data_IF_273586439955
#
_entry.id   IF_273586439955
#
_cell.length_a   1.000
_cell.length_b   1.000
_cell.length_c   1.000
_cell.angle_alpha   90.00
_cell.angle_beta   90.00
_cell.angle_gamma   90.00
#
_symmetry.space_group_name_H-M   'P 1'
#
loop_
_entity.id
_entity.type
_entity.pdbx_description
1 polymer ?
#
# COMPACT_ATOMS: atom_id res chain seq x y z
N UNK A 1 14.51 -26.22 26.16
CA UNK A 1 13.63 -24.98 25.17
C UNK A 1 12.10 -26.02 24.83
N UNK A 2 12.28 -27.18 24.26
CA UNK A 2 11.30 -27.88 23.66
C UNK A 2 10.45 -28.64 24.37
N UNK A 3 10.90 -28.61 25.71
CA UNK A 3 10.41 -29.09 26.76
C UNK A 3 9.10 -27.45 28.03
N UNK A 4 9.91 -26.72 27.79
CA UNK A 4 9.26 -25.38 28.35
C UNK A 4 7.96 -25.03 27.08
N UNK A 5 8.67 -24.89 25.99
CA UNK A 5 7.48 -24.68 25.24
C UNK A 5 6.00 -26.04 25.17
N UNK A 6 6.11 -26.91 25.30
CA UNK A 6 5.74 -28.24 25.55
C UNK A 6 4.64 -27.77 27.00
N UNK A 7 5.15 -27.71 27.77
CA UNK A 7 4.54 -27.13 29.02
C UNK A 7 3.59 -25.97 29.17
N UNK A 8 4.31 -25.34 28.42
CA UNK A 8 3.27 -23.83 28.51
C UNK A 8 2.07 -24.15 26.72
N UNK A 9 2.28 -24.86 26.70
CA UNK A 9 1.10 -25.42 25.42
C UNK A 9 -0.05 -26.18 26.01
N UNK A 10 0.05 -27.10 26.89
CA UNK A 10 -0.61 -27.76 27.95
C UNK A 10 -1.25 -27.48 28.89
N UNK A 11 -0.45 -26.01 29.50
CA UNK A 11 -1.21 -25.41 30.25
C UNK A 11 -1.73 -24.31 29.96
N UNK A 12 -1.63 -23.86 28.77
CA UNK A 12 -2.86 -23.00 27.89
C UNK A 12 -3.67 -23.62 27.76
N UNK A 13 -4.20 -24.94 26.84
CA UNK A 13 -4.95 -25.43 26.42
C UNK A 13 -5.91 -25.38 27.81
N UNK A 14 -5.05 -26.10 28.52
CA UNK A 14 -6.13 -26.32 29.86
C UNK A 14 -6.93 -25.41 30.39
N UNK A 15 -6.41 -23.91 30.82
CA UNK A 15 -6.59 -22.63 30.62
C UNK A 15 -8.20 -22.22 29.87
N UNK A 16 -7.58 -22.82 28.73
CA UNK A 16 -8.75 -22.19 27.07
C UNK A 16 -9.97 -23.16 27.42
N UNK A 17 -9.77 -24.47 27.82
CA UNK A 17 -10.76 -25.38 27.75
C UNK A 17 -11.58 -25.14 28.70
N UNK A 18 -10.86 -24.73 30.32
CA UNK A 18 -11.42 -23.96 31.73
C UNK A 18 -12.84 -23.08 30.54
N UNK A 19 -11.89 -22.03 30.47
CA UNK A 19 -12.66 -20.61 29.76
C UNK A 19 -13.57 -20.69 28.80
N UNK A 20 -13.82 -21.48 28.21
CA UNK A 20 -14.66 -21.92 27.36
C UNK A 20 -16.06 -22.36 27.94
N UNK A 21 -15.97 -23.18 29.30
CA UNK A 21 -17.10 -23.58 29.72
C UNK A 21 -18.16 -22.60 30.27
N UNK A 22 -17.54 -21.19 30.33
CA UNK A 22 -18.10 -20.63 31.38
C UNK A 22 -18.58 -19.48 29.79
N UNK A 23 -20.16 -18.71 30.15
CA UNK A 23 -20.29 -17.84 28.85
C UNK A 23 -19.46 -16.34 29.00
N UNK A 24 -19.09 -15.74 29.95
CA UNK A 24 -18.22 -14.70 30.22
C UNK A 24 -16.81 -14.69 30.10
N UNK A 25 -16.44 -15.88 29.79
CA UNK A 25 -14.74 -15.98 29.31
C UNK A 25 -14.77 -16.56 27.78
N UNK A 26 -15.87 -17.44 27.32
CA UNK A 26 -15.60 -17.84 26.00
C UNK A 26 -15.09 -17.21 24.80
N UNK A 27 -15.80 -15.73 25.02
CA UNK A 27 -15.05 -14.72 23.27
C UNK A 27 -13.66 -14.94 23.95
N UNK A 28 -13.22 -14.52 25.40
CA UNK A 28 -11.98 -14.18 25.34
C UNK A 28 -10.84 -15.56 25.08
N UNK A 29 -11.58 -17.03 25.66
CA UNK A 29 -10.77 -18.11 24.95
C UNK A 29 -10.86 -18.16 23.69
N UNK A 30 -11.76 -18.52 22.59
CA UNK A 30 -11.89 -18.11 21.28
C UNK A 30 -10.95 -16.78 20.83
N UNK A 31 -10.85 -16.05 20.99
CA UNK A 31 -10.08 -14.79 20.72
C UNK A 31 -8.56 -15.58 20.51
N UNK A 32 -7.79 -15.91 21.84
CA UNK A 32 -6.76 -16.39 22.41
C UNK A 32 -6.39 -17.40 21.71
N UNK A 33 -7.18 -18.48 21.55
CA UNK A 33 -7.48 -19.83 20.45
C UNK A 33 -7.54 -19.63 19.24
N UNK A 34 -7.86 -18.54 18.79
CA UNK A 34 -7.73 -18.40 17.48
C UNK A 34 -6.28 -17.42 16.77
N UNK A 35 -6.14 -16.23 17.67
CA UNK A 35 -4.76 -16.18 17.82
C UNK A 35 -3.82 -16.67 17.71
N UNK A 36 -3.59 -18.06 18.79
CA UNK A 36 -2.42 -18.87 18.83
C UNK A 36 -3.04 -19.68 17.30
N UNK A 37 -3.47 -20.09 16.77
CA UNK A 37 -3.23 -20.75 15.61
C UNK A 37 -3.35 -19.87 14.16
N UNK A 38 -3.72 -18.62 14.04
CA UNK A 38 -2.99 -17.84 13.27
C UNK A 38 -1.58 -17.40 13.46
N UNK A 39 -0.54 -17.71 14.59
CA UNK A 39 0.58 -17.14 14.93
C UNK A 39 1.18 -18.80 14.56
N UNK A 40 0.46 -19.73 14.63
CA UNK A 40 1.12 -20.94 14.15
C UNK A 40 1.03 -21.06 12.45
N UNK A 41 0.47 -20.33 11.78
CA UNK A 41 -0.28 -20.45 10.51
C UNK A 41 -0.86 -21.27 10.12
N UNK A 42 -1.75 -21.56 11.09
CA UNK A 42 -2.84 -22.90 11.09
C UNK A 42 -4.08 -22.04 10.81
N UNK A 43 -4.16 -21.49 8.99
CA UNK A 43 -5.33 -20.16 8.85
C UNK A 43 -7.00 -21.47 9.08
N UNK A 44 -6.94 -22.67 8.78
CA UNK A 44 -8.12 -23.43 8.68
C UNK A 44 -8.49 -23.49 10.50
N UNK A 45 -7.53 -24.07 11.15
CA UNK A 45 -8.26 -24.19 12.53
C UNK A 45 -8.36 -22.86 13.56
N UNK A 46 -7.27 -21.51 12.95
CA UNK A 46 -8.06 -20.86 13.25
C UNK A 46 -9.32 -19.73 13.14
N UNK A 47 -10.33 -20.33 11.38
CA UNK A 47 -11.45 -19.84 10.80
C UNK A 47 -12.23 -21.23 11.50
N UNK A 48 -11.93 -22.22 11.69
CA UNK A 48 -13.24 -23.02 12.75
C UNK A 48 -13.57 -22.39 13.79
N UNK A 49 -11.86 -22.44 14.38
CA UNK A 49 -12.39 -22.08 15.82
C UNK A 49 -13.21 -20.55 16.09
N UNK A 50 -12.67 -19.59 15.44
CA UNK A 50 -13.57 -18.31 15.06
C UNK A 50 -15.18 -18.30 14.59
N UNK A 51 -15.39 -19.64 14.02
CA UNK A 51 -16.63 -19.40 13.33
C UNK A 51 -17.61 -20.02 14.61
N UNK A 52 -17.19 -20.47 15.45
CA UNK A 52 -17.98 -20.79 16.61
C UNK A 52 -18.75 -19.40 17.11
N UNK A 53 -18.51 -18.38 17.18
CA UNK A 53 -19.33 -17.34 17.61
C UNK A 53 -20.17 -16.95 16.74
N UNK A 54 -21.17 -16.70 17.54
CA UNK A 54 -22.49 -16.49 16.46
C UNK A 54 -22.55 -14.72 15.97
N UNK A 55 -23.02 -15.02 14.48
CA UNK A 55 -22.80 -13.49 14.11
C UNK A 55 -24.27 -12.46 14.46
N UNK A 56 -24.02 -11.70 14.89
CA UNK A 56 -24.96 -10.79 15.71
C UNK A 56 -24.20 -9.21 15.93
N UNK A 57 -25.37 -8.41 16.23
CA UNK A 57 -24.90 -6.80 16.95
C UNK A 57 -24.38 -6.53 17.79
N UNK A 58 -24.47 -8.22 18.67
CA UNK A 58 -23.82 -7.76 19.90
C UNK A 58 -22.32 -8.77 20.06
N UNK A 59 -22.02 -9.28 18.91
CA UNK A 59 -20.70 -10.13 18.56
C UNK A 59 -20.00 -8.84 18.48
N UNK A 60 -18.71 -8.79 18.78
CA UNK A 60 -17.92 -7.60 19.05
C UNK A 60 -17.13 -7.33 17.57
N UNK A 61 -16.56 -5.64 16.76
CA UNK A 61 -16.36 -5.97 15.86
C UNK A 61 -14.91 -6.67 15.34
N UNK A 62 -14.00 -6.66 16.42
CA UNK A 62 -12.66 -7.61 16.45
C UNK A 62 -12.90 -9.03 15.61
N UNK A 63 -14.42 -9.86 16.09
CA UNK A 63 -14.67 -10.75 15.37
C UNK A 63 -14.53 -10.63 13.73
N UNK A 64 -15.53 -9.94 13.38
CA UNK A 64 -15.59 -9.61 11.99
C UNK A 64 -14.63 -9.53 11.18
N UNK A 65 -13.75 -8.57 11.37
CA UNK A 65 -12.35 -7.78 11.02
C UNK A 65 -11.98 -8.78 10.83
N UNK A 66 -11.13 -10.11 11.72
CA UNK A 66 -10.65 -10.98 11.94
C UNK A 66 -10.31 -12.17 10.95
N UNK A 67 -12.14 -12.78 11.22
CA UNK A 67 -12.24 -13.20 10.23
C UNK A 67 -12.33 -13.11 8.53
N UNK A 68 -12.66 -11.97 8.17
CA UNK A 68 -12.15 -11.02 6.92
C UNK A 68 -10.73 -11.12 6.80
N UNK A 69 -9.89 -11.00 7.85
CA UNK A 69 -8.29 -11.51 7.71
C UNK A 69 -8.60 -12.69 7.28
N UNK A 70 -8.95 -14.00 8.04
CA UNK A 70 -8.52 -14.94 7.66
C UNK A 70 -9.05 -15.68 6.79
N UNK A 71 -9.90 -15.09 6.07
CA UNK A 71 -10.47 -15.87 4.15
C UNK A 71 -9.47 -14.83 3.94
N UNK A 72 -9.14 -13.52 3.89
CA UNK A 72 -8.18 -13.06 2.80
C UNK A 72 -6.87 -14.15 2.69
N UNK A 73 -6.25 -14.37 3.77
CA UNK A 73 -5.21 -15.59 4.05
C UNK A 73 -5.16 -16.75 3.49
N UNK A 74 -6.51 -16.89 3.41
CA UNK A 74 -7.17 -18.35 2.85
C UNK A 74 -7.62 -18.76 1.40
N UNK A 75 -7.59 -17.41 0.66
CA UNK A 75 -7.46 -16.62 -0.55
C UNK A 75 -9.46 -17.23 -0.64
N UNK A 76 -9.99 -17.19 0.17
CA UNK A 76 -11.28 -17.63 0.23
C UNK A 76 -12.16 -16.73 0.14
N UNK A 77 -12.38 -16.35 -1.62
CA UNK A 77 -13.09 -15.26 -1.78
C UNK A 77 -14.06 -14.67 -1.82
N UNK A 78 -14.80 -15.65 -2.22
CA UNK A 78 -16.41 -15.98 -1.45
C UNK A 78 -17.06 -15.60 0.25
N UNK A 79 -16.10 -16.36 0.80
CA UNK A 79 -16.28 -15.76 2.10
C UNK A 79 -15.69 -14.08 2.62
N UNK A 80 -14.64 -14.13 2.05
CA UNK A 80 -14.23 -12.62 1.85
C UNK A 80 -15.57 -11.96 1.87
N UNK A 81 -15.92 -11.76 0.57
CA UNK A 81 -17.01 -11.09 0.40
C UNK A 81 -18.37 -11.28 1.04
N UNK A 82 -18.72 -12.08 1.52
CA UNK A 82 -19.28 -12.46 2.69
C UNK A 82 -19.47 -11.67 3.78
N UNK A 83 -17.85 -11.98 4.13
CA UNK A 83 -17.61 -11.11 5.57
C UNK A 83 -17.19 -9.76 5.49
N UNK A 84 -17.58 -9.02 4.12
CA UNK A 84 -17.59 -7.64 4.33
C UNK A 84 -18.62 -7.22 4.66
N UNK A 85 -19.93 -7.77 3.67
CA UNK A 85 -21.27 -7.72 4.40
C UNK A 85 -22.15 -7.93 5.44
N UNK A 86 -21.43 -8.36 6.43
CA UNK A 86 -21.69 -8.69 7.40
C UNK A 86 -20.64 -7.60 8.37
N UNK A 87 -19.39 -7.11 8.41
CA UNK A 87 -19.30 -6.12 8.87
C UNK A 87 -20.02 -4.98 8.65
N UNK A 88 -20.94 -4.27 7.36
CA UNK A 88 -21.79 -3.59 7.32
C UNK A 88 -22.89 -3.65 7.90
N UNK A 89 -23.36 -5.13 7.94
CA UNK A 89 -24.75 -4.98 8.72
C UNK A 89 -24.46 -5.13 10.12
N UNK A 90 -23.65 -5.85 10.77
CA UNK A 90 -23.25 -6.48 12.43
C UNK A 90 -22.18 -5.08 13.31
N UNK A 91 -21.59 -4.21 12.32
CA UNK A 91 -20.87 -3.42 13.29
C UNK A 91 -21.03 -1.73 12.64
N UNK A 92 -21.06 -0.95 13.26
CA UNK A 92 -20.77 0.07 13.18
C UNK A 92 -20.16 1.40 12.52
N UNK A 93 -19.63 0.63 10.84
CA UNK A 93 -18.77 1.15 10.49
C UNK A 93 -19.61 2.63 9.51
N UNK A 94 -19.23 3.90 9.38
CA UNK A 94 -19.53 4.69 8.47
C UNK A 94 -19.58 4.40 7.04
N UNK A 95 -20.35 4.44 6.13
CA UNK A 95 -20.79 4.56 4.82
C UNK A 95 -19.19 4.56 3.98
N UNK A 96 -18.57 5.68 4.43
CA UNK A 96 -17.47 5.86 3.67
C UNK A 96 -16.03 4.99 4.00
N UNK A 97 -15.84 4.51 5.05
CA UNK A 97 -15.25 3.87 5.54
C UNK A 97 -15.78 2.28 5.02
N UNK A 98 -16.87 1.94 4.72
CA UNK A 98 -17.37 0.69 4.33
C UNK A 98 -16.80 0.41 2.64
N UNK A 99 -17.42 1.74 2.05
CA UNK A 99 -16.90 1.68 0.60
C UNK A 99 -15.65 1.83 0.40
N UNK A 100 -14.57 2.22 1.08
CA UNK A 100 -13.36 2.46 1.11
C UNK A 100 -12.73 0.67 1.46
N UNK A 101 -13.03 -0.07 2.53
CA UNK A 101 -12.94 -1.65 2.77
C UNK A 101 -13.31 -2.05 1.45
N UNK A 102 -14.46 -2.00 1.24
CA UNK A 102 -14.74 -2.90 -0.51
C UNK A 102 -14.08 -2.14 -1.54
N UNK A 103 -13.42 -1.05 -1.73
CA UNK A 103 -12.25 -1.14 -2.97
C UNK A 103 -11.00 -1.68 -2.41
N UNK A 104 -10.70 -1.92 -1.06
CA UNK A 104 -9.30 -2.24 -0.87
C UNK A 104 -9.18 -3.92 -1.02
N UNK A 105 -10.51 -4.45 -0.80
CA UNK A 105 -10.88 -5.99 -0.96
C UNK A 105 -11.23 -6.45 -2.40
N UNK A 106 -12.04 -5.87 -3.06
CA UNK A 106 -11.83 -6.08 -4.56
C UNK A 106 -10.40 -5.64 -5.13
N UNK A 107 -10.24 -4.77 -5.07
CA UNK A 107 -8.19 -4.64 -5.47
C UNK A 107 -7.71 -5.61 -5.09
N UNK A 108 -7.43 -6.27 -3.79
CA UNK A 108 -6.94 -7.41 -3.59
C UNK A 108 -7.12 -9.11 -4.10
N UNK A 109 -8.42 -9.01 -4.50
CA UNK A 109 -9.30 -10.02 -5.07
C UNK A 109 -8.27 -9.64 -6.83
N UNK A 110 -8.43 -8.49 -7.04
CA UNK A 110 -7.90 -7.96 -8.37
C UNK A 110 -6.41 -8.48 -8.87
N UNK A 111 -5.84 -8.31 -7.37
CA UNK A 111 -4.36 -8.14 -7.85
C UNK A 111 -4.13 -10.03 -7.26
N UNK A 112 -4.55 -10.60 -6.81
CA UNK A 112 -4.55 -12.24 -6.33
C UNK A 112 -5.08 -12.94 -8.19
N UNK A 113 -5.86 -12.68 -8.87
CA UNK A 113 -6.39 -13.22 -10.48
C UNK A 113 -5.41 -12.63 -10.97
N UNK A 114 -5.14 -11.22 -11.04
CA UNK A 114 -4.15 -10.63 -12.13
C UNK A 114 -2.15 -11.87 -11.98
N UNK A 115 -1.93 -11.76 -10.71
CA UNK A 115 -0.84 -13.01 -10.55
C UNK A 115 -1.29 -14.52 -10.78
N UNK A 116 -2.35 -15.07 -11.09
CA UNK A 116 -2.91 -15.64 -11.11
C UNK A 116 -3.06 -15.85 -13.19
N UNK A 117 -2.42 -14.88 -13.36
CA UNK A 117 -2.79 -14.21 -15.12
C UNK A 117 -4.21 -14.67 -16.05
N UNK A 118 -5.29 -14.22 -14.58
CA UNK A 118 -7.02 -14.15 -15.08
C UNK A 118 -6.86 -12.23 -15.37
N UNK A 119 -6.13 -12.19 -16.61
CA UNK A 119 -6.82 -10.51 -16.72
C UNK A 119 -7.87 -9.94 -17.04
N UNK A 120 -8.92 -10.92 -17.29
CA UNK A 120 -10.39 -10.65 -17.45
C UNK A 120 -11.03 -10.14 -16.13
N UNK A 121 -10.71 -11.20 -15.44
CA UNK A 121 -11.40 -11.26 -14.22
C UNK A 121 -11.25 -10.36 -12.87
N UNK A 122 -9.77 -9.89 -13.17
CA UNK A 122 -9.04 -9.01 -12.64
C UNK A 122 -9.15 -7.47 -12.36
N UNK A 123 -9.29 -7.40 -14.02
CA UNK A 123 -10.20 -5.80 -14.68
C UNK A 123 -11.04 -5.64 -14.22
N UNK A 124 -12.29 -6.47 -13.87
CA UNK A 124 -13.77 -6.70 -13.82
C UNK A 124 -13.64 -6.01 -11.84
N UNK A 125 -12.81 -6.71 -10.84
CA UNK A 125 -12.99 -6.64 -10.15
C UNK A 125 -12.52 -5.10 -9.17
N UNK A 126 -10.95 -4.79 -10.48
CA UNK A 126 -10.50 -3.54 -10.00
C UNK A 126 -11.85 -2.36 -10.46
N UNK A 127 -12.42 -2.51 -11.54
CA UNK A 127 -13.46 -1.52 -11.95
C UNK A 127 -14.25 -2.03 -10.58
N UNK A 128 -14.73 -2.73 -10.05
CA UNK A 128 -15.96 -2.51 -9.14
C UNK A 128 -14.57 -1.88 -7.59
N UNK A 129 -13.43 -2.19 -7.33
CA UNK A 129 -12.64 -1.37 -6.70
C UNK A 129 -12.56 0.26 -6.79
N UNK A 130 -12.08 0.70 -8.16
CA UNK A 130 -12.41 2.03 -7.98
C UNK A 130 -13.64 2.49 -8.70
N UNK A 131 -15.01 1.95 -8.41
CA UNK A 131 -16.25 2.37 -8.21
C UNK A 131 -16.63 2.56 -6.77
N UNK A 132 -15.77 2.00 -6.17
CA UNK A 132 -16.28 1.93 -4.28
C UNK A 132 -14.94 3.27 -4.31
N UNK A 133 -13.86 3.20 -4.49
CA UNK A 133 -13.07 4.21 -4.44
C UNK A 133 -11.90 4.29 -5.08
N UNK A 134 -12.89 6.06 -6.35
CA UNK A 134 -11.70 6.14 -7.35
C UNK A 134 -11.08 6.65 -7.18
N UNK A 135 -10.14 7.23 -5.65
CA UNK A 135 -8.91 7.55 -5.88
C UNK A 135 -7.75 6.90 -4.86
N UNK A 136 -8.42 5.23 -5.12
CA UNK A 136 -7.48 4.28 -4.35
C UNK A 136 -6.29 4.06 -5.69
N UNK A 137 -5.19 4.66 -4.81
CA UNK A 137 -3.59 4.89 -6.11
C UNK A 137 -3.51 3.62 -6.46
N UNK A 138 -3.22 2.06 -5.57
CA UNK A 138 -2.90 1.05 -6.11
C UNK A 138 -3.76 0.23 -7.11
N UNK A 139 -5.32 0.54 -7.14
CA UNK A 139 -5.80 0.33 -8.34
C UNK A 139 -6.26 1.04 -9.60
N UNK A 140 -5.71 2.03 -9.67
CA UNK A 140 -5.44 3.09 -10.96
C UNK A 140 -4.02 2.62 -11.21
N UNK A 141 -2.88 2.16 -10.51
CA UNK A 141 -1.48 1.54 -10.92
C UNK A 141 -2.37 -0.12 -11.58
N UNK A 142 -2.45 -0.66 -11.04
CA UNK A 142 -2.99 -2.18 -11.41
C UNK A 142 -3.72 -2.43 -12.79
N UNK A 143 -4.67 -1.42 -13.12
CA UNK A 143 -5.37 -1.26 -13.92
C UNK A 143 -4.61 -0.42 -15.10
N UNK A 144 -4.03 0.48 -14.97
CA UNK A 144 -3.15 1.17 -15.92
C UNK A 144 -1.61 -0.10 -16.49
N UNK A 145 -1.20 -0.88 -15.38
CA UNK A 145 0.01 -1.79 -15.84
C UNK A 145 -1.08 -2.55 -16.86
N UNK A 146 -1.93 -3.96 -16.62
CA UNK A 146 -3.50 -4.64 -17.22
C UNK A 146 -3.41 -3.92 -18.74
N UNK A 147 -3.91 -2.36 -18.41
CA UNK A 147 -4.27 -1.97 -20.01
C UNK A 147 -2.61 -1.64 -20.87
N UNK A 148 -1.69 -1.31 -20.01
CA UNK A 148 -0.56 -0.82 -20.89
C UNK A 148 0.15 -2.36 -22.15
N UNK A 149 -0.27 -3.38 -21.12
CA UNK A 149 0.33 -4.75 -22.02
C UNK A 149 -0.49 -4.72 -22.80
N UNK A 150 -1.63 -4.58 -23.31
CA UNK A 150 -2.95 -4.94 -24.54
C UNK A 150 -3.39 -3.59 -24.97
N UNK A 151 -2.95 -2.27 -24.58
CA UNK A 151 -3.33 -1.29 -25.41
C UNK A 151 -2.18 0.10 -24.39
N UNK A 152 -0.82 0.34 -24.89
CA UNK A 152 -0.40 1.26 -24.19
C UNK A 152 -1.11 2.65 -24.58
N UNK A 153 -1.87 3.24 -25.50
CA UNK A 153 -2.39 4.49 -25.41
C UNK A 153 -3.18 4.43 -24.52
N UNK A 154 -4.15 3.83 -24.35
CA UNK A 154 -5.38 3.42 -23.51
C UNK A 154 -4.83 3.67 -22.02
N UNK A 155 -4.12 2.81 -21.70
CA UNK A 155 -3.15 3.01 -20.37
C UNK A 155 -2.60 4.62 -19.98
N UNK A 156 -2.37 5.13 -21.05
CA UNK A 156 -1.86 6.82 -20.81
C UNK A 156 -2.77 7.16 -21.04
N UNK A 157 -3.78 7.45 -21.25
CA UNK A 157 -5.72 8.08 -21.53
C UNK A 157 -6.05 7.83 -20.10
N UNK A 158 -6.34 6.91 -19.77
CA UNK A 158 -6.94 6.33 -18.29
C UNK A 158 -5.69 6.66 -17.12
N UNK A 159 -4.35 6.67 -17.21
CA UNK A 159 -3.52 7.12 -16.37
C UNK A 159 -3.97 8.81 -16.05
N UNK A 160 -3.83 9.77 -17.44
CA UNK A 160 -3.63 10.83 -17.45
C UNK A 160 -5.27 11.52 -16.65
N UNK A 161 -6.31 10.75 -17.18
CA UNK A 161 -7.67 11.02 -16.37
C UNK A 161 -8.09 11.08 -15.02
N UNK A 162 -7.11 9.72 -14.77
CA UNK A 162 -6.79 9.51 -13.41
C UNK A 162 -6.12 10.56 -12.30
N UNK A 163 -5.19 10.87 -13.29
CA UNK A 163 -4.28 11.70 -12.37
C UNK A 163 -4.61 13.59 -12.23
N UNK A 164 -5.92 13.85 -13.22
CA UNK A 164 -6.26 14.81 -13.25
C UNK A 164 -7.43 15.03 -12.00
N UNK A 165 -7.91 13.45 -11.63
CA UNK A 165 -8.69 13.92 -9.96
C UNK A 165 -8.11 13.26 -8.69
N UNK A 166 -6.55 12.28 -8.99
CA UNK A 166 -6.47 12.32 -7.75
C UNK A 166 -4.69 11.78 -8.22
N UNK A 167 -4.14 12.51 -7.89
CA UNK A 167 -2.68 12.62 -8.30
C UNK A 167 -1.81 11.90 -6.85
N UNK A 168 -0.84 10.50 -7.09
CA UNK A 168 -0.50 10.15 -6.17
C UNK A 168 1.52 9.91 -6.97
N UNK A 169 2.15 9.57 -5.53
CA UNK A 169 3.58 8.97 -6.58
C UNK A 169 3.24 7.66 -6.78
N UNK A 170 2.59 6.72 -6.90
CA UNK A 170 2.55 5.66 -7.30
C UNK A 170 2.55 5.32 -8.97
N UNK A 171 1.14 6.25 -9.17
CA UNK A 171 0.91 6.38 -10.47
C UNK A 171 2.05 7.45 -11.09
N UNK A 172 2.84 8.01 -10.16
CA UNK A 172 4.07 8.92 -11.05
C UNK A 172 5.64 7.97 -11.04
N UNK A 173 5.53 6.97 -10.38
CA UNK A 173 6.52 5.95 -10.51
C UNK A 173 6.22 5.14 -11.60
N UNK A 174 4.62 4.81 -12.06
CA UNK A 174 4.47 3.55 -12.99
C UNK A 174 4.49 4.74 -14.34
N UNK A 175 4.40 6.19 -14.65
CA UNK A 175 4.70 7.20 -15.74
C UNK A 175 5.97 6.85 -16.37
N UNK A 176 6.92 7.12 -15.40
CA UNK A 176 8.44 6.67 -15.96
C UNK A 176 8.74 5.56 -16.23
N UNK A 177 8.24 3.70 -15.41
CA UNK A 177 8.22 3.05 -15.76
C UNK A 177 7.85 2.67 -17.08
N UNK A 178 6.54 3.23 -17.25
CA UNK A 178 6.06 2.29 -18.83
C UNK A 178 6.85 2.92 -19.99
N UNK A 179 7.94 4.46 -19.67
CA UNK A 179 8.54 5.04 -20.68
C UNK A 179 9.97 4.43 -20.63
N UNK A 180 10.31 4.22 -19.40
CA UNK A 180 11.49 4.06 -19.00
C UNK A 180 12.19 3.41 -20.76
N UNK A 181 11.72 2.92 -21.47
CA UNK A 181 12.27 1.98 -22.77
C UNK A 181 12.30 3.14 -23.67
N UNK A 182 12.03 4.34 -24.03
CA UNK A 182 11.47 5.37 -24.68
C UNK A 182 12.27 6.54 -24.68
N UNK A 183 12.00 7.58 -25.85
CA UNK A 183 13.15 8.77 -25.21
C UNK A 183 12.71 9.56 -24.31
N UNK A 184 13.58 9.77 -23.19
CA UNK A 184 13.77 10.44 -21.86
C UNK A 184 12.63 11.58 -22.54
N UNK A 185 13.23 12.40 -23.51
CA UNK A 185 12.42 13.84 -23.97
C UNK A 185 10.96 13.62 -23.88
N UNK A 186 10.62 12.63 -24.41
CA UNK A 186 9.28 11.97 -24.56
C UNK A 186 8.30 11.93 -23.83
N UNK A 187 9.11 11.08 -22.47
CA UNK A 187 8.42 10.98 -20.80
C UNK A 187 8.66 12.41 -20.48
N UNK A 188 9.04 13.23 -20.93
CA UNK A 188 9.20 14.76 -20.04
C UNK A 188 8.18 15.57 -20.97
N UNK A 189 7.87 15.19 -21.92
CA UNK A 189 6.56 15.68 -23.09
C UNK A 189 5.34 15.55 -22.43
N UNK A 190 5.15 14.04 -22.35
CA UNK A 190 3.86 13.20 -21.72
C UNK A 190 3.84 13.69 -20.44
N UNK A 191 4.65 14.15 -19.68
CA UNK A 191 4.31 14.53 -18.37
C UNK A 191 3.93 16.00 -18.13
N UNK A 192 4.41 16.71 -19.08
CA UNK A 192 3.99 18.48 -19.14
C UNK A 192 2.50 18.24 -19.86
N UNK A 193 2.12 17.07 -20.30
CA UNK A 193 0.82 16.47 -20.85
C UNK A 193 -0.64 16.41 -20.12
N UNK A 194 0.23 15.25 -18.62
CA UNK A 194 -0.43 15.04 -18.10
C UNK A 194 -0.59 15.91 -16.75
N UNK A 195 0.17 16.71 -16.59
CA UNK A 195 0.35 18.12 -15.74
C UNK A 195 -0.76 19.07 -15.98
N UNK A 196 -1.07 19.59 -17.17
CA UNK A 196 -1.33 20.65 -17.86
C UNK A 196 -3.17 21.00 -17.51
N UNK A 197 -3.65 19.91 -17.26
CA UNK A 197 -5.29 19.72 -16.46
C UNK A 197 -5.44 19.28 -15.58
N UNK A 198 -4.07 19.54 -14.60
CA UNK A 198 -4.28 19.39 -12.92
C UNK A 198 -3.92 21.22 -12.27
N UNK A 199 -4.65 20.94 -11.02
CA UNK A 199 -4.09 22.31 -10.20
C UNK A 199 -2.47 22.14 -10.12
N UNK A 200 -1.38 22.92 -9.54
CA UNK A 200 -0.78 22.93 -9.68
C UNK A 200 -0.14 22.81 -8.11
N UNK A 201 0.34 21.14 -7.90
CA UNK A 201 -0.03 20.60 -6.85
C UNK A 201 1.08 19.63 -6.18
N UNK A 202 1.57 19.55 -5.10
CA UNK A 202 3.07 19.40 -4.68
C UNK A 202 3.26 17.67 -5.46
N UNK A 203 2.33 17.00 -6.10
CA UNK A 203 2.61 15.68 -6.72
C UNK A 203 3.07 16.21 -8.15
N UNK A 204 2.39 17.00 -8.84
CA UNK A 204 2.54 17.42 -10.27
C UNK A 204 4.23 17.87 -10.33
N UNK A 205 4.73 18.82 -9.03
CA UNK A 205 6.35 19.57 -9.43
C UNK A 205 6.80 18.69 -9.28
N UNK A 206 6.95 17.42 -8.54
CA UNK A 206 7.54 16.11 -8.24
C UNK A 206 7.64 15.28 -8.88
N UNK A 207 6.55 15.05 -9.62
CA UNK A 207 6.57 14.67 -10.71
C UNK A 207 7.27 15.18 -12.27
N UNK A 208 7.18 16.65 -12.64
CA UNK A 208 8.07 17.14 -13.18
C UNK A 208 9.11 17.08 -13.08
N UNK A 209 9.41 17.45 -11.68
CA UNK A 209 10.92 17.62 -11.10
C UNK A 209 11.67 16.25 -11.54
N UNK A 210 11.21 14.85 -11.26
CA UNK A 210 11.94 13.63 -11.94
C UNK A 210 11.45 13.47 -13.41
N UNK A 211 10.98 13.81 -14.03
CA UNK A 211 11.08 13.13 -15.65
C UNK A 211 11.86 14.81 -16.38
N UNK A 212 11.78 15.57 -15.65
CA UNK A 212 13.10 16.74 -16.34
C UNK A 212 14.37 16.49 -15.88
N UNK A 213 14.95 15.66 -14.74
CA UNK A 213 16.00 15.22 -14.17
C UNK A 213 16.25 13.94 -15.24
N UNK A 214 15.54 13.29 -15.46
CA UNK A 214 16.04 11.73 -16.27
C UNK A 214 15.85 12.58 -17.97
N UNK A 215 15.25 13.87 -18.11
CA UNK A 215 16.07 14.03 -19.73
C UNK A 215 16.60 15.08 -19.46
N UNK A 216 17.70 15.05 -18.22
CA UNK A 216 18.79 16.19 -18.52
C UNK A 216 18.43 18.18 -18.92
N UNK A 217 16.89 18.09 -17.85
CA UNK A 217 16.10 19.41 -18.64
C UNK A 217 16.05 20.00 -17.13
N UNK A 218 18.08 20.27 -16.63
CA UNK A 218 17.78 20.81 -15.41
C UNK A 218 17.16 22.58 -14.93
N UNK A 219 17.35 23.42 -16.09
CA UNK A 219 16.13 24.50 -16.00
C UNK A 219 14.77 24.28 -15.45
N UNK A 220 14.16 23.59 -15.90
CA UNK A 220 12.51 22.79 -15.86
C UNK A 220 12.81 21.93 -14.43
N UNK A 221 13.52 20.92 -14.26
CA UNK A 221 13.84 20.25 -12.81
C UNK A 221 13.70 21.30 -11.62
N UNK A 222 14.91 22.45 -12.03
CA UNK A 222 15.24 23.77 -10.87
C UNK A 222 13.59 24.39 -10.68
N UNK A 223 13.20 24.57 -11.70
CA UNK A 223 11.76 25.71 -11.04
C UNK A 223 10.89 24.78 -10.76
N UNK A 224 10.65 23.58 -11.26
CA UNK A 224 9.60 22.19 -10.44
C UNK A 224 9.77 22.31 -9.11
N UNK A 225 11.14 21.85 -8.57
CA UNK A 225 11.23 21.97 -7.59
C UNK A 225 11.29 23.18 -6.03
N UNK A 226 11.64 24.62 -7.14
CA UNK A 226 11.31 25.50 -6.27
C UNK A 226 9.74 25.96 -6.36
N UNK A 227 9.44 25.46 -7.17
CA UNK A 227 7.70 25.54 -7.14
C UNK A 227 6.80 24.44 -6.04
N UNK A 228 7.67 24.16 -4.83
CA UNK A 228 7.00 23.19 -3.92
C UNK A 228 7.61 24.35 -2.75
N UNK A 229 7.00 24.02 -1.74
CA UNK A 229 7.00 25.01 -0.61
C UNK A 229 7.91 24.24 0.10
N UNK A 230 8.84 24.89 0.32
CA UNK A 230 10.38 24.88 1.25
C UNK A 230 9.97 23.77 3.19
N UNK A 231 8.32 24.57 3.26
CA UNK A 231 8.15 23.01 4.40
C UNK A 231 7.80 21.92 4.30
N UNK A 232 7.52 22.08 2.65
CA UNK A 232 6.99 20.65 2.18
C UNK A 232 8.37 19.74 1.44
N UNK A 233 9.34 20.18 1.84
CA UNK A 233 10.51 19.82 1.49
C UNK A 233 11.29 18.61 2.01
N UNK A 234 11.50 17.50 1.73
CA UNK A 234 11.78 16.30 2.31
C UNK A 234 12.75 15.36 1.59
N UNK A 235 13.67 14.75 2.52
CA UNK A 235 14.93 14.63 1.69
C UNK A 235 15.46 14.00 0.10
N UNK A 236 14.09 13.44 -0.17
CA UNK A 236 14.04 13.15 -2.25
C UNK A 236 14.33 14.42 -3.04
N UNK A 237 13.68 15.65 -2.12
CA UNK A 237 13.64 16.54 -2.76
C UNK A 237 15.30 17.39 -2.62
N UNK A 238 15.73 17.32 -1.54
CA UNK A 238 17.24 17.68 -1.28
C UNK A 238 18.06 17.09 -2.08
N UNK A 239 17.91 15.86 -2.36
CA UNK A 239 18.86 14.95 -2.69
C UNK A 239 18.59 15.21 -4.24
N UNK A 240 17.68 15.20 -4.83
CA UNK A 240 17.34 16.05 -6.32
C UNK A 240 18.18 17.18 -6.90
N UNK A 241 17.87 18.33 -5.62
CA UNK A 241 18.78 19.68 -5.68
C UNK A 241 20.53 19.12 -5.67
N UNK A 242 20.77 18.46 -5.00
CA UNK A 242 22.51 17.75 -5.01
C UNK A 242 22.35 17.54 -6.73
N UNK A 243 21.59 16.31 -6.86
CA UNK A 243 21.84 15.43 -8.06
C UNK A 243 21.97 16.75 -9.59
N UNK A 244 20.96 17.52 -9.41
CA UNK A 244 21.31 19.27 -10.76
C UNK A 244 22.36 19.41 -10.21
N UNK A 245 22.91 20.13 -9.36
CA UNK A 245 24.42 20.76 -8.85
C UNK A 245 25.14 20.06 -9.55
N UNK A 246 25.26 18.68 -9.00
CA UNK A 246 26.52 17.67 -9.48
C UNK A 246 26.46 17.40 -11.20
N UNK A 247 25.50 17.06 -11.80
CA UNK A 247 25.49 16.97 -12.88
C UNK A 247 25.34 17.94 -13.95
N UNK A 248 24.82 19.19 -13.59
CA UNK A 248 24.67 20.04 -14.68
C UNK A 248 25.85 20.42 -14.57
N UNK A 249 26.60 20.97 -13.16
CA UNK A 249 27.90 22.28 -13.25
C UNK A 249 28.58 21.55 -12.71
N UNK A 250 28.69 20.55 -12.18
CA UNK A 250 30.07 19.67 -11.82
C UNK A 250 30.19 20.23 -9.99
N UNK A 251 29.37 20.92 -10.10
CA UNK A 251 29.41 21.60 -8.48
C UNK A 251 29.35 20.64 -7.36
N UNK A 252 30.90 20.02 -6.80
CA UNK A 252 30.24 19.49 -6.07
C UNK A 252 30.90 19.67 -4.40
N UNK A 253 30.48 20.62 -4.54
CA UNK A 253 30.68 21.69 -3.28
C UNK A 253 28.67 21.76 -2.62
N UNK A 254 28.60 22.65 -3.69
CA UNK A 254 26.83 22.59 -3.32
C UNK A 254 26.25 21.63 -3.66
N UNK A 255 26.45 20.28 -4.31
CA UNK A 255 25.78 19.15 -4.16
C UNK A 255 26.04 18.74 -2.80
N UNK A 256 27.26 18.62 -2.02
CA UNK A 256 27.41 18.00 -0.60
C UNK A 256 26.70 19.21 0.44
N UNK A 257 26.49 20.16 0.22
CA UNK A 257 25.99 21.05 0.82
C UNK A 257 23.99 20.87 1.13
N UNK A 258 23.61 20.42 -0.12
CA UNK A 258 22.11 19.65 -0.32
C UNK A 258 21.94 18.26 0.29
N UNK A 259 22.70 18.01 0.01
CA UNK A 259 23.02 16.22 0.65
C UNK A 259 23.04 16.40 2.37
N UNK A 260 23.54 17.56 2.58
CA UNK A 260 23.98 18.05 4.48
C UNK A 260 22.39 18.19 4.59
N UNK A 261 21.39 19.06 4.06
CA UNK A 261 20.34 19.71 4.27
C UNK A 261 19.20 18.28 4.19
N UNK A 262 19.83 17.28 2.94
CA UNK A 262 18.81 16.08 2.83
C UNK A 262 18.83 15.51 3.86
N UNK A 263 20.26 15.22 4.76
CA UNK A 263 20.23 14.24 6.39
C UNK A 263 19.30 15.20 7.01
N UNK A 264 19.17 15.77 7.42
CA UNK A 264 18.32 17.01 8.36
C UNK A 264 16.75 17.18 7.93
N UNK A 265 16.36 16.37 6.78
CA UNK A 265 15.23 16.71 5.85
C UNK A 265 14.25 15.66 7.06
N UNK A 266 12.82 15.95 6.48
CA UNK A 266 11.74 14.94 7.19
C UNK A 266 12.35 13.79 6.11
N UNK A 267 11.93 12.39 6.14
CA UNK A 267 12.09 11.42 5.35
C UNK A 267 10.42 11.70 4.60
N UNK A 268 10.98 10.79 3.33
CA UNK A 268 9.16 10.81 2.57
C UNK A 268 8.45 10.13 2.92
N UNK A 269 7.26 10.19 2.06
CA UNK A 269 6.19 8.92 2.30
C UNK A 269 6.25 7.92 1.81
N UNK A 270 6.20 7.02 2.47
CA UNK A 270 6.60 5.39 1.99
C UNK A 270 5.49 4.96 2.58
N UNK A 271 4.69 3.54 1.75
CA UNK A 271 4.01 2.62 2.34
C UNK A 271 5.08 1.68 3.09
N UNK A 272 4.19 2.02 4.45
CA UNK A 272 4.25 1.64 5.66
C UNK A 272 3.66 0.78 7.18
N UNK A 273 3.90 -0.18 7.35
CA UNK A 273 3.17 -0.94 8.49
C UNK A 273 3.14 0.35 9.60
N UNK A 274 1.54 0.53 10.06
CA UNK A 274 1.53 0.92 11.30
C UNK A 274 1.89 0.62 12.69
N UNK A 275 1.40 -0.74 12.60
CA UNK A 275 1.99 -1.92 13.99
C UNK A 275 3.80 -2.47 13.67
N UNK A 276 4.06 -2.53 13.02
CA UNK A 276 5.52 -3.26 12.85
C UNK A 276 6.72 -1.94 12.22
N UNK A 277 6.45 -1.13 11.34
CA UNK A 277 7.03 -0.18 10.88
C UNK A 277 8.09 -1.15 9.28
N UNK A 278 6.88 -2.04 8.87
CA UNK A 278 7.78 -2.82 7.87
C UNK A 278 7.61 -1.88 6.55
N UNK A 279 8.29 -1.76 5.71
CA UNK A 279 7.93 -0.75 4.62
C UNK A 279 7.59 -2.12 3.49
N UNK A 280 6.87 -1.39 2.81
CA UNK A 280 6.48 -1.68 1.12
C UNK A 280 6.90 -1.07 0.03
N UNK A 281 6.96 -1.41 -0.97
CA UNK A 281 7.19 -0.78 -2.40
C UNK A 281 5.29 -0.48 -2.87
N UNK A 282 4.55 -0.82 -2.61
CA UNK A 282 3.39 -1.07 -3.27
C UNK A 282 2.36 -1.64 -1.34
N UNK A 283 0.64 -0.96 -1.83
CA UNK A 283 0.01 -1.26 -0.82
C UNK A 283 -0.61 -2.37 -0.56
N UNK A 284 -0.71 -3.54 0.77
CA UNK A 284 -1.48 -4.36 0.48
C UNK A 284 -2.42 -4.58 1.85
N UNK A 285 -2.81 -5.49 2.09
CA UNK A 285 -4.47 -5.31 2.60
C UNK A 285 -4.00 -5.99 3.65
N UNK A 286 -2.82 -7.28 3.71
CA UNK A 286 -2.25 -7.73 4.68
C UNK A 286 -0.69 -6.95 5.17
N UNK A 287 0.10 -6.68 6.32
CA UNK A 287 1.41 -6.78 6.67
C UNK A 287 1.94 -7.98 6.35
N UNK A 288 2.81 -8.39 5.39
CA UNK A 288 3.90 -9.36 5.33
C UNK A 288 4.44 -9.65 6.06
N UNK A 289 5.03 -9.17 7.37
CA UNK A 289 6.05 -9.32 8.10
C UNK A 289 5.19 -9.65 9.47
N UNK A 290 4.09 -8.98 10.22
CA UNK A 290 3.15 -8.61 11.02
C UNK A 290 1.66 -9.61 11.03
N UNK A 291 1.49 -9.66 9.67
CA UNK A 291 0.27 -10.38 9.48
C UNK A 291 -0.81 -9.27 9.73
N UNK A 292 -0.68 -7.78 10.47
CA UNK A 292 -1.60 -7.17 10.38
C UNK A 292 -2.55 -6.41 9.53
N UNK A 293 -3.95 -6.56 9.78
CA UNK A 293 -4.96 -6.53 8.75
C UNK A 293 -5.19 -4.88 8.72
N UNK A 294 -5.23 -4.01 7.29
CA UNK A 294 -5.21 -2.83 6.83
C UNK A 294 -3.81 -1.66 7.44
N UNK A 295 -2.75 -2.42 8.13
CA UNK A 295 -2.23 -1.48 8.50
C UNK A 295 -0.88 -1.26 7.59
N UNK A 296 -0.76 -1.11 6.74
CA UNK A 296 0.01 -0.48 5.79
C UNK A 296 -0.98 0.74 5.10
N UNK A 297 0.27 2.06 5.31
CA UNK A 297 -0.77 3.46 5.51
C UNK A 297 0.79 4.05 4.28
N UNK A 298 0.30 5.20 3.22
CA UNK A 298 1.36 6.04 2.75
C UNK A 298 1.58 7.18 4.45
N UNK A 299 2.51 7.30 4.95
CA UNK A 299 3.18 7.65 6.04
C UNK A 299 4.63 7.74 5.56
N UNK A 300 5.22 9.31 6.93
CA UNK A 300 6.46 9.54 6.59
C UNK A 300 6.59 8.67 8.45
N UNK A 301 8.08 8.44 8.57
CA UNK A 301 8.51 7.63 9.55
C UNK A 301 9.40 8.40 10.45
N UNK A 302 9.54 8.17 11.74
CA UNK A 302 10.09 9.15 12.36
C UNK A 302 11.71 9.09 12.23
N UNK A 303 12.54 9.32 12.48
CA UNK A 303 13.85 9.40 12.18
C UNK A 303 14.28 7.96 13.36
N UNK A 304 13.42 7.65 14.05
CA UNK A 304 14.22 7.25 15.40
C UNK A 304 14.28 5.78 15.22
N UNK A 305 13.55 5.21 14.48
CA UNK A 305 13.52 3.51 13.99
C UNK A 305 13.79 2.94 12.52
N UNK A 306 14.80 3.75 12.00
CA UNK A 306 15.20 3.28 10.91
C UNK A 306 17.22 3.50 10.94
N UNK A 307 17.40 2.28 11.55
CA UNK A 307 19.18 2.26 11.23
C UNK A 307 18.79 0.59 11.09
N UNK A 308 18.67 0.05 10.17
CA UNK A 308 18.57 -1.18 9.29
C UNK A 308 18.10 -1.07 7.80
N UNK A 309 19.66 -1.08 6.82
CA UNK A 309 19.36 -1.32 5.79
C UNK A 309 18.37 -1.62 4.77
N UNK A 310 18.03 -0.49 4.25
CA UNK A 310 17.05 -0.49 2.81
C UNK A 310 18.39 -1.05 1.83
N UNK A 311 18.54 -1.99 1.40
CA UNK A 311 19.15 -2.26 0.12
C UNK A 311 17.41 -2.12 -0.78
N UNK A 312 17.66 -1.12 -1.37
CA UNK A 312 16.55 -1.35 -2.31
C UNK A 312 16.85 -2.46 -3.73
N UNK A 313 16.14 -3.45 -3.48
CA UNK A 313 16.40 -4.40 -4.64
C UNK A 313 15.74 -4.28 -5.97
N UNK A 314 17.27 -3.56 -6.42
CA UNK A 314 16.53 -3.94 -8.51
C UNK A 314 15.70 -4.71 -8.55
N UNK A 315 14.89 -4.97 -8.54
CA UNK A 315 14.45 -6.24 -9.25
C UNK A 315 14.48 -6.10 -10.33
N UNK A 316 15.12 -6.94 -11.39
CA UNK A 316 15.30 -6.81 -12.67
C UNK A 316 13.65 -7.57 -13.33
N UNK A 317 13.52 -6.82 -13.84
CA UNK A 317 12.41 -7.16 -14.48
C UNK A 317 12.92 -7.09 -15.66
N UNK A 318 12.65 -8.79 -15.94
CA UNK A 318 12.92 -9.58 -17.70
C UNK A 318 11.64 -9.54 -18.60
#
# INVERSE_FOLDING_TARGET
>A
DMEISKFYNEFDKNIFTEMMKHPETRLLAIKNITNKYFKENDILKAINTIKIIPKSKKTPDWFFYKLLQLYILDSDWDNVILSINHINKYTNISSKDYKKLQGKVYYTIGLDLFEKNNLKEALKNIDISLKYDPSFSSSIVLKSKIFYDNNPKEALNFIKSSWKNFSHPDIAILINDINSSKNKNYTLTLVKDIIKTGKNTFNNNLLLAKASINANSWKNARQALKDIPSEKWTKDIFNMMADIEKKENGNEKLSNEWKEKAALAKLDYIWGCTNCSHIENEWKIICPKCLSFDSIKWQQFKNNKFNHNIKLNKTNIK
#
